data_IF_396446036241
#
_entry.id   IF_396446036241
#
_cell.length_a   1.000
_cell.length_b   1.000
_cell.length_c   1.000
_cell.angle_alpha   90.00
_cell.angle_beta   90.00
_cell.angle_gamma   90.00
#
_symmetry.space_group_name_H-M   'P 1'
#
loop_
_entity.id
_entity.type
_entity.pdbx_description
1 polymer ?
#
# COMPACT_ATOMS: atom_id res chain seq x y z
N UNK A 1 -60.98 -40.97 36.17
CA UNK A 1 -59.69 -39.72 35.89
C UNK A 1 -58.71 -40.14 35.49
N UNK A 2 -57.85 -39.27 34.35
CA UNK A 2 -58.27 -38.14 34.33
C UNK A 2 -56.76 -37.50 34.45
N UNK A 3 -55.65 -37.59 33.99
CA UNK A 3 -55.15 -36.85 32.59
C UNK A 3 -54.03 -36.25 32.40
N UNK A 4 -53.37 -36.43 30.63
CA UNK A 4 -52.32 -36.24 30.41
C UNK A 4 -51.37 -35.03 30.20
N UNK A 5 -50.74 -34.80 29.47
CA UNK A 5 -49.73 -33.57 29.31
C UNK A 5 -48.27 -33.69 29.54
N UNK A 6 -47.51 -33.81 28.37
CA UNK A 6 -47.45 -32.93 26.84
C UNK A 6 -45.94 -32.45 27.23
N UNK A 7 -45.14 -32.85 26.09
CA UNK A 7 -43.54 -32.02 25.93
C UNK A 7 -43.83 -30.80 26.15
N UNK A 8 -43.06 -30.06 26.73
CA UNK A 8 -42.64 -28.74 26.57
C UNK A 8 -40.91 -28.63 26.77
N UNK A 9 -40.28 -28.63 25.54
CA UNK A 9 -38.75 -28.54 25.22
C UNK A 9 -38.85 -26.57 25.75
N UNK A 10 -38.36 -26.12 26.66
CA UNK A 10 -38.26 -24.95 27.15
C UNK A 10 -37.31 -23.94 25.85
N UNK A 11 -37.93 -23.25 25.23
CA UNK A 11 -37.08 -22.71 24.51
C UNK A 11 -35.50 -21.74 25.14
N UNK A 12 -35.98 -21.95 26.35
CA UNK A 12 -34.48 -20.82 27.12
C UNK A 12 -33.52 -22.19 27.62
N UNK A 13 -34.29 -23.68 27.05
CA UNK A 13 -32.47 -24.40 27.35
C UNK A 13 -32.36 -25.31 26.31
N UNK A 14 -32.08 -24.73 25.11
CA UNK A 14 -31.33 -24.57 23.91
C UNK A 14 -30.67 -23.78 23.68
N UNK A 15 -30.63 -22.19 24.36
CA UNK A 15 -29.72 -21.26 24.22
C UNK A 15 -28.65 -20.93 25.29
N UNK A 16 -28.92 -22.38 26.19
CA UNK A 16 -28.03 -22.71 27.31
C UNK A 16 -26.53 -22.94 27.31
N UNK A 17 -26.54 -23.97 25.84
CA UNK A 17 -25.91 -24.96 25.63
C UNK A 17 -24.82 -24.35 24.35
N UNK A 18 -25.56 -23.48 23.87
CA UNK A 18 -24.52 -22.75 22.87
C UNK A 18 -23.91 -21.24 23.25
N UNK A 19 -24.31 -20.46 24.44
CA UNK A 19 -24.04 -19.34 25.27
C UNK A 19 -23.27 -20.30 26.83
N UNK A 20 -22.18 -20.76 26.96
CA UNK A 20 -21.11 -21.23 28.13
C UNK A 20 -21.60 -20.44 29.35
N UNK A 21 -20.99 -20.79 30.34
CA UNK A 21 -21.08 -20.22 31.69
C UNK A 21 -20.17 -18.79 31.68
N UNK A 22 -21.34 -17.85 31.47
CA UNK A 22 -20.30 -16.15 31.37
C UNK A 22 -21.19 -15.00 32.20
N UNK A 23 -22.49 -15.80 32.51
CA UNK A 23 -23.11 -14.34 33.29
C UNK A 23 -23.54 -15.09 34.76
N UNK A 24 -23.25 -14.68 35.65
CA UNK A 24 -23.90 -14.82 37.09
C UNK A 24 -23.43 -15.28 38.34
N UNK A 25 -22.23 -14.54 39.34
CA UNK A 25 -22.86 -14.85 40.55
C UNK A 25 -21.72 -15.38 40.85
N UNK A 26 -20.29 -15.07 41.54
CA UNK A 26 -19.53 -15.82 42.30
C UNK A 26 -17.92 -14.87 42.59
N UNK A 27 -17.71 -14.36 44.12
CA UNK A 27 -17.13 -13.79 44.91
C UNK A 27 -15.46 -14.03 44.24
N UNK A 28 -14.90 -13.39 43.24
CA UNK A 28 -13.65 -13.82 43.08
C UNK A 28 -12.77 -12.42 42.93
N UNK A 29 -12.30 -12.25 44.01
CA UNK A 29 -11.60 -10.74 43.98
C UNK A 29 -10.10 -11.30 43.60
N UNK A 30 -10.50 -11.19 41.83
CA UNK A 30 -9.37 -10.76 41.15
C UNK A 30 -8.76 -9.48 40.82
N UNK A 31 -7.57 -9.17 41.11
CA UNK A 31 -6.63 -7.74 41.50
C UNK A 31 -6.78 -7.81 39.76
N UNK A 32 -7.70 -6.71 39.42
CA UNK A 32 -7.53 -5.82 38.20
C UNK A 32 -6.45 -5.09 38.57
N UNK A 33 -5.41 -6.05 38.07
CA UNK A 33 -4.05 -5.12 38.05
C UNK A 33 -4.24 -4.21 36.83
N UNK A 34 -4.09 -2.77 37.16
CA UNK A 34 -3.95 -1.39 36.90
C UNK A 34 -3.16 -1.77 35.41
N UNK A 35 -4.05 -2.26 34.12
CA UNK A 35 -2.81 -2.47 32.60
C UNK A 35 -2.49 -1.29 32.42
N UNK A 36 -1.20 -1.27 32.45
CA UNK A 36 -0.35 0.27 32.44
C UNK A 36 -0.97 0.47 30.92
N UNK A 37 -1.72 1.43 30.52
CA UNK A 37 -2.21 2.01 29.39
C UNK A 37 -1.04 2.16 28.65
N UNK A 38 -0.64 1.65 27.45
CA UNK A 38 0.13 1.54 26.14
C UNK A 38 0.24 2.78 25.33
N UNK A 39 0.96 3.94 25.06
CA UNK A 39 1.06 4.56 24.06
C UNK A 39 0.89 4.21 22.60
N UNK A 40 0.13 4.83 21.53
CA UNK A 40 0.12 4.56 20.46
C UNK A 40 1.32 4.82 19.46
N UNK A 41 2.15 3.30 18.93
CA UNK A 41 3.13 3.67 18.38
C UNK A 41 3.36 4.34 16.70
N UNK A 42 4.07 5.60 16.57
CA UNK A 42 4.02 6.28 15.22
C UNK A 42 4.44 5.59 14.31
N UNK A 43 4.28 5.51 13.23
CA UNK A 43 4.55 4.82 11.58
C UNK A 43 4.94 6.24 11.36
N UNK A 44 6.45 5.99 10.87
CA UNK A 44 6.97 7.08 9.64
C UNK A 44 7.48 6.30 8.57
N UNK A 45 6.73 6.89 7.05
CA UNK A 45 7.84 6.39 5.85
C UNK A 45 8.79 6.83 5.81
N UNK A 46 9.55 6.07 5.69
CA UNK A 46 11.65 6.37 5.03
C UNK A 46 11.62 6.18 3.34
N UNK A 47 11.42 7.11 3.04
CA UNK A 47 11.80 7.23 1.24
C UNK A 47 13.21 6.92 1.19
N UNK A 48 13.76 5.26 0.68
CA UNK A 48 15.18 5.39 0.22
C UNK A 48 14.72 5.04 -1.21
N UNK A 49 16.09 5.32 -1.81
CA UNK A 49 16.63 4.83 -3.10
C UNK A 49 17.24 4.01 -3.52
N UNK A 50 17.26 3.13 -4.64
CA UNK A 50 17.83 2.37 -5.02
C UNK A 50 19.20 2.26 -4.62
N UNK A 51 20.19 3.01 -4.82
CA UNK A 51 21.09 3.20 -4.05
C UNK A 51 21.77 3.47 -2.67
N UNK A 52 20.35 4.44 -2.20
CA UNK A 52 20.50 3.57 -0.66
C UNK A 52 20.27 2.42 -0.33
N UNK A 53 19.37 1.87 -1.12
CA UNK A 53 19.28 0.39 -0.34
C UNK A 53 20.14 -0.96 -1.15
N UNK A 54 20.92 -0.57 -1.86
CA UNK A 54 22.26 -1.13 -2.43
C UNK A 54 23.47 -1.20 -1.47
N UNK A 55 24.06 0.39 -1.21
CA UNK A 55 24.87 0.91 -0.78
C UNK A 55 24.83 0.55 1.06
N UNK A 56 23.83 0.94 1.34
CA UNK A 56 23.78 1.06 2.70
C UNK A 56 23.36 2.41 2.99
N UNK A 57 22.35 3.27 3.85
CA UNK A 57 23.42 4.53 4.19
C UNK A 57 22.45 4.76 5.38
N UNK A 58 22.72 5.99 6.25
CA UNK A 58 22.16 6.66 7.28
C UNK A 58 21.59 8.27 7.12
N UNK A 59 20.38 7.68 7.64
CA UNK A 59 19.43 8.93 7.64
C UNK A 59 19.30 10.04 8.40
N UNK A 60 19.64 10.94 9.25
CA UNK A 60 19.37 11.52 10.35
C UNK A 60 17.94 12.22 10.29
N UNK A 61 16.82 12.22 10.68
CA UNK A 61 15.59 12.76 10.87
C UNK A 61 15.35 13.18 12.20
N UNK A 62 14.91 14.49 11.98
CA UNK A 62 14.37 15.68 13.14
C UNK A 62 12.70 15.86 13.27
N UNK A 63 12.55 14.55 14.59
CA UNK A 63 11.44 14.58 14.67
C UNK A 63 10.91 15.53 16.10
N UNK A 64 9.67 15.97 16.13
CA UNK A 64 8.70 16.03 17.12
C UNK A 64 8.01 15.98 17.94
N UNK A 65 8.20 15.47 18.98
CA UNK A 65 7.30 14.43 20.07
C UNK A 65 7.20 15.10 21.56
N UNK A 66 6.32 14.33 22.03
CA UNK A 66 5.93 15.00 23.42
C UNK A 66 6.02 14.25 24.29
N UNK A 67 7.29 15.14 25.14
CA UNK A 67 7.45 14.28 26.45
C UNK A 67 7.22 15.18 28.05
N UNK A 68 7.34 13.79 29.13
CA UNK A 68 6.54 14.24 30.15
C UNK A 68 7.16 15.60 30.35
N UNK A 69 6.50 16.43 31.00
CA UNK A 69 7.41 18.21 31.02
C UNK A 69 8.06 17.41 32.82
N UNK A 70 9.65 17.98 32.42
CA UNK A 70 10.90 17.88 33.41
C UNK A 70 10.76 18.35 34.79
N UNK A 71 10.00 19.99 34.72
CA UNK A 71 9.32 20.37 35.75
C UNK A 71 9.12 20.17 36.99
N UNK A 72 7.60 19.21 36.56
CA UNK A 72 6.72 18.61 37.27
C UNK A 72 6.53 17.36 36.88
N UNK A 73 7.18 16.38 36.00
CA UNK A 73 7.05 15.45 35.98
C UNK A 73 6.00 14.71 35.49
N UNK A 74 5.35 15.18 34.50
CA UNK A 74 4.05 14.63 34.11
C UNK A 74 2.74 14.70 35.48
N UNK A 75 2.85 15.76 36.44
CA UNK A 75 1.50 15.88 37.40
C UNK A 75 0.84 17.19 37.18
N UNK A 76 1.48 18.23 36.21
CA UNK A 76 1.19 19.55 35.40
C UNK A 76 1.07 20.59 36.55
N UNK A 77 1.30 20.19 37.75
CA UNK A 77 1.19 21.33 39.23
C UNK A 77 2.99 21.78 39.86
N UNK A 78 3.14 22.55 40.52
CA UNK A 78 4.37 22.83 40.89
C UNK A 78 4.34 22.28 42.39
N UNK A 79 3.57 21.97 43.03
CA UNK A 79 3.38 21.26 44.85
C UNK A 79 3.30 19.57 44.13
N UNK A 80 2.73 19.05 42.96
CA UNK A 80 2.31 17.96 42.31
C UNK A 80 0.67 17.90 43.32
N UNK A 81 0.29 18.58 43.84
CA UNK A 81 -1.18 18.60 44.18
C UNK A 81 -1.68 18.65 42.64
N UNK A 82 -2.87 17.82 42.64
CA UNK A 82 -4.14 17.91 41.79
C UNK A 82 -5.63 17.56 42.74
N UNK A 83 -6.70 18.60 42.11
CA UNK A 83 -7.90 18.42 43.25
C UNK A 83 -8.75 18.40 42.32
N UNK A 84 -10.11 17.54 42.78
CA UNK A 84 -11.30 17.08 42.03
C UNK A 84 -11.68 18.30 40.97
N UNK A 85 -12.17 17.80 39.74
CA UNK A 85 -12.20 18.81 39.01
C UNK A 85 -14.18 19.21 39.40
N UNK A 86 -14.11 20.45 39.63
CA UNK A 86 -15.73 20.59 40.39
C UNK A 86 -16.91 20.20 39.85
N UNK A 87 -16.57 21.03 38.51
CA UNK A 87 -17.65 20.63 37.27
C UNK A 87 -18.01 18.71 36.97
N UNK A 88 -17.52 17.78 37.14
CA UNK A 88 -17.32 16.66 36.74
C UNK A 88 -17.16 15.82 38.16
N UNK A 89 -16.92 16.44 39.52
CA UNK A 89 -16.41 15.84 40.57
C UNK A 89 -15.69 14.34 40.80
N UNK A 90 -14.86 14.45 39.34
CA UNK A 90 -13.65 13.62 39.19
C UNK A 90 -13.89 12.67 38.18
N UNK A 91 -15.13 12.57 37.36
CA UNK A 91 -15.52 11.64 36.39
C UNK A 91 -14.52 11.71 35.03
N UNK A 92 -14.66 12.78 35.28
CA UNK A 92 -13.62 13.41 33.55
C UNK A 92 -15.10 13.80 32.85
N UNK A 93 -16.35 13.16 32.36
CA UNK A 93 -17.09 13.50 31.57
C UNK A 93 -18.74 14.14 32.16
N UNK A 94 -19.43 14.73 31.62
CA UNK A 94 -20.66 15.29 31.73
C UNK A 94 -21.88 14.74 30.90
N UNK A 95 -22.72 14.36 31.35
CA UNK A 95 -23.90 13.71 30.94
C UNK A 95 -24.73 14.17 30.63
N UNK A 96 -25.03 15.15 29.07
CA UNK A 96 -25.51 16.29 28.72
C UNK A 96 -27.07 15.28 28.08
N UNK A 97 -28.50 15.63 28.56
CA UNK A 97 -29.49 14.99 28.27
C UNK A 97 -30.19 15.55 26.79
N UNK A 98 -30.55 15.32 25.76
CA UNK A 98 -30.94 15.56 24.70
C UNK A 98 -32.18 15.34 24.55
N UNK A 99 -33.22 15.90 24.10
CA UNK A 99 -34.51 15.25 24.40
C UNK A 99 -35.10 15.35 22.85
N UNK A 100 -35.32 14.64 21.98
CA UNK A 100 -35.49 14.17 20.59
C UNK A 100 -37.07 14.17 20.35
N UNK A 101 -38.31 13.82 21.19
CA UNK A 101 -38.93 13.88 20.87
C UNK A 101 -39.98 13.93 22.33
N UNK A 102 -41.24 13.87 21.94
CA UNK A 102 -42.27 13.13 23.42
C UNK A 102 -41.60 11.92 23.60
N UNK A 103 -41.38 11.53 25.04
CA UNK A 103 -40.83 10.45 25.35
C UNK A 103 -39.96 9.74 24.60
N UNK A 104 -38.75 10.18 24.13
CA UNK A 104 -37.77 10.01 23.78
C UNK A 104 -36.72 10.89 24.58
N UNK A 105 -35.73 10.35 25.53
CA UNK A 105 -34.40 11.30 25.91
C UNK A 105 -33.14 10.51 25.36
N UNK A 106 -32.16 11.44 25.05
CA UNK A 106 -31.00 10.54 24.36
C UNK A 106 -29.74 10.90 25.39
N UNK A 107 -29.00 10.10 26.27
CA UNK A 107 -28.45 10.59 26.91
C UNK A 107 -26.69 10.71 26.34
N UNK A 108 -26.44 11.71 26.30
CA UNK A 108 -24.78 12.33 25.28
C UNK A 108 -24.17 12.06 26.75
N UNK A 109 -22.84 11.51 26.77
CA UNK A 109 -21.80 11.30 27.67
C UNK A 109 -20.69 12.43 26.31
N UNK A 110 -20.35 13.61 26.90
CA UNK A 110 -19.27 14.70 26.42
C UNK A 110 -18.16 14.68 27.69
N UNK A 111 -16.70 14.83 26.94
CA UNK A 111 -16.01 14.97 27.77
C UNK A 111 -15.98 16.23 28.71
N UNK A 112 -15.73 15.99 30.06
CA UNK A 112 -15.81 17.70 30.64
C UNK A 112 -15.18 19.03 30.24
N UNK A 113 -15.88 20.12 29.89
CA UNK A 113 -15.06 20.88 29.49
C UNK A 113 -13.99 21.74 30.34
N UNK A 114 -14.17 21.76 31.86
CA UNK A 114 -13.17 22.05 32.66
C UNK A 114 -12.09 21.24 33.21
N UNK A 115 -12.28 19.53 32.78
CA UNK A 115 -10.84 19.17 33.11
C UNK A 115 -10.30 18.45 31.46
N UNK A 116 -11.25 18.78 30.45
CA UNK A 116 -10.65 18.44 29.38
C UNK A 116 -10.34 16.40 29.26
N UNK A 117 -11.69 15.80 30.50
CA UNK A 117 -11.54 14.72 30.10
C UNK A 117 -10.98 13.90 31.22
N UNK A 118 -9.63 14.30 32.03
CA UNK A 118 -8.94 14.41 32.73
C UNK A 118 -9.33 13.77 34.56
N UNK A 119 -10.86 14.73 34.83
CA UNK A 119 -11.55 14.23 35.90
C UNK A 119 -10.92 15.17 37.35
N UNK A 120 -9.49 15.51 36.76
CA UNK A 120 -8.60 16.96 37.69
C UNK A 120 -8.62 18.03 37.39
N UNK A 121 -8.95 19.02 38.05
CA UNK A 121 -8.62 20.40 38.35
C UNK A 121 -6.87 20.39 38.89
N UNK A 122 -6.97 21.94 38.30
CA UNK A 122 -5.17 22.29 38.71
C UNK A 122 -5.77 23.65 39.35
N UNK A 123 -5.12 24.36 40.25
CA UNK A 123 -5.38 25.88 40.77
C UNK A 123 -4.35 26.80 40.15
N UNK A 124 -4.94 27.73 39.55
CA UNK A 124 -3.70 28.39 38.51
C UNK A 124 -2.92 28.95 39.03
N UNK A 125 -2.75 29.04 40.34
CA UNK A 125 -1.33 29.34 40.98
C UNK A 125 -0.41 28.27 41.01
N UNK A 126 -0.90 27.13 41.23
CA UNK A 126 0.16 26.17 41.20
C UNK A 126 0.19 25.25 39.86
N UNK A 127 -0.10 25.76 38.61
CA UNK A 127 -0.10 25.80 37.36
C UNK A 127 1.43 25.56 37.16
N UNK A 128 2.30 24.69 36.81
CA UNK A 128 3.18 24.54 36.83
C UNK A 128 3.86 25.47 35.31
N UNK A 129 4.88 25.92 35.31
CA UNK A 129 5.10 27.36 34.30
C UNK A 129 5.61 26.85 33.40
N UNK A 130 6.56 25.37 32.23
CA UNK A 130 6.90 24.90 31.82
C UNK A 130 5.33 24.67 30.97
N UNK A 131 4.60 23.55 31.11
CA UNK A 131 3.78 23.20 30.82
C UNK A 131 2.36 23.77 31.04
N UNK A 132 2.58 24.58 31.58
CA UNK A 132 1.18 25.39 31.86
C UNK A 132 -0.31 24.75 32.39
N UNK A 133 0.21 23.54 32.54
CA UNK A 133 -1.05 22.73 33.24
C UNK A 133 -0.68 21.15 32.41
N UNK A 134 -0.81 21.56 31.79
CA UNK A 134 -0.57 20.27 30.03
C UNK A 134 -0.08 19.21 30.22
N UNK A 135 1.03 18.92 31.49
CA UNK A 135 1.63 18.07 31.85
C UNK A 135 3.04 17.47 31.08
N UNK A 136 2.35 17.76 29.26
CA UNK A 136 3.41 17.37 28.38
C UNK A 136 4.57 18.78 27.91
N UNK A 137 5.66 18.49 27.56
CA UNK A 137 6.27 19.09 26.05
C UNK A 137 6.46 18.91 25.00
N UNK A 138 6.62 19.41 23.59
CA UNK A 138 7.08 19.31 22.71
C UNK A 138 8.52 19.39 22.43
N UNK A 139 9.20 17.86 22.39
CA UNK A 139 10.91 17.93 22.45
C UNK A 139 11.21 17.66 20.86
N UNK A 140 12.03 18.41 20.54
CA UNK A 140 12.83 18.19 19.11
C UNK A 140 13.77 17.10 19.11
N UNK A 141 13.86 15.67 18.64
CA UNK A 141 14.61 14.94 18.67
C UNK A 141 15.30 14.41 17.30
N UNK A 142 16.86 14.42 17.03
CA UNK A 142 17.33 13.81 15.82
C UNK A 142 17.60 12.05 15.98
N UNK A 143 16.66 11.76 15.33
CA UNK A 143 16.97 9.99 15.37
C UNK A 143 17.81 9.47 14.11
N UNK A 144 19.02 9.24 14.14
CA UNK A 144 19.77 8.34 13.28
C UNK A 144 19.28 6.99 12.92
N UNK A 145 18.69 6.89 11.72
CA UNK A 145 17.78 5.54 11.12
C UNK A 145 19.30 5.18 10.08
N UNK A 146 19.76 3.73 10.75
CA UNK A 146 20.41 3.08 9.43
C UNK A 146 19.66 2.33 8.69
N UNK A 147 19.70 2.36 7.38
CA UNK A 147 19.06 1.86 6.15
C UNK A 147 20.31 0.60 5.50
N UNK A 148 20.21 -0.33 6.47
CA UNK A 148 21.14 -1.71 5.79
C UNK A 148 21.08 -2.03 4.02
N UNK A 149 22.21 -2.69 3.80
CA UNK A 149 22.31 -3.23 2.38
C UNK A 149 21.28 -4.69 2.25
N UNK A 150 20.40 -4.06 0.95
CA UNK A 150 19.45 -5.05 0.61
C UNK A 150 18.02 -5.14 1.37
N UNK A 151 17.35 -3.97 2.03
CA UNK A 151 16.79 -3.92 3.29
C UNK A 151 15.20 -4.05 1.97
N UNK A 152 14.53 -4.41 2.00
CA UNK A 152 13.41 -4.14 1.23
C UNK A 152 12.18 -3.35 1.41
N UNK A 153 11.33 -3.19 0.55
CA UNK A 153 9.84 -2.98 0.74
C UNK A 153 9.07 -3.13 1.77
N UNK A 154 8.50 -1.92 2.67
CA UNK A 154 7.87 -2.04 3.61
C UNK A 154 8.57 -2.48 4.93
N UNK A 155 9.83 -2.89 4.97
CA UNK A 155 10.57 -3.19 6.12
C UNK A 155 10.76 -2.13 6.87
N UNK A 156 10.46 -3.07 8.37
CA UNK A 156 9.86 -1.89 9.52
C UNK A 156 11.77 -1.85 10.57
N UNK A 157 11.83 -0.37 10.81
CA UNK A 157 12.97 -0.40 11.73
C UNK A 157 12.91 0.49 13.27
N UNK A 158 12.36 -0.34 13.74
CA UNK A 158 11.77 0.01 15.21
C UNK A 158 12.85 0.69 16.24
N UNK A 159 12.58 2.10 16.65
CA UNK A 159 12.56 2.51 18.28
C UNK A 159 11.86 2.90 18.97
N UNK A 160 12.25 1.69 20.18
CA UNK A 160 11.64 1.36 20.85
C UNK A 160 11.21 2.67 22.32
N UNK A 161 9.97 2.62 22.58
CA UNK A 161 9.77 3.87 23.40
C UNK A 161 10.10 5.46 23.31
N UNK A 162 10.06 5.71 22.07
CA UNK A 162 10.84 6.76 21.49
C UNK A 162 9.46 7.70 21.16
N UNK A 163 8.20 6.87 21.40
CA UNK A 163 6.98 8.04 20.76
C UNK A 163 6.63 8.55 21.60
N UNK A 164 5.39 9.31 21.00
CA UNK A 164 4.90 10.42 22.58
C UNK A 164 4.48 9.83 23.70
N UNK A 165 4.98 10.52 24.55
CA UNK A 165 4.65 10.08 25.98
C UNK A 165 3.39 10.94 26.53
N UNK A 166 2.87 10.21 27.33
CA UNK A 166 1.48 10.90 27.78
C UNK A 166 1.60 10.06 29.70
N UNK A 167 1.25 11.32 30.44
CA UNK A 167 0.83 11.01 31.95
C UNK A 167 -0.04 9.22 31.99
N UNK A 168 0.68 8.98 32.93
CA UNK A 168 0.17 7.76 33.20
C UNK A 168 0.20 6.35 32.01
N UNK A 169 1.15 6.43 31.34
CA UNK A 169 0.50 5.26 30.31
C UNK A 169 2.41 5.76 29.87
N UNK A 170 2.41 4.37 29.31
CA UNK A 170 4.09 3.69 29.04
C UNK A 170 4.47 3.89 27.35
N UNK A 171 4.94 4.66 26.97
CA UNK A 171 5.47 5.42 25.58
C UNK A 171 5.72 4.11 24.96
N UNK A 172 4.98 4.91 23.54
CA UNK A 172 4.72 3.36 22.39
C UNK A 172 6.06 3.93 21.45
N UNK A 173 6.74 2.64 20.35
CA UNK A 173 7.72 2.92 19.60
C UNK A 173 7.65 3.86 18.38
N UNK A 174 8.73 4.39 17.99
CA UNK A 174 8.67 5.16 16.49
C UNK A 174 8.95 4.06 15.74
N UNK A 175 8.33 3.74 14.56
CA UNK A 175 8.36 2.44 13.63
C UNK A 175 8.79 3.37 12.41
N UNK A 176 9.90 3.63 11.56
CA UNK A 176 10.12 3.54 10.43
C UNK A 176 9.64 2.73 9.08
N UNK A 177 8.83 2.97 8.45
CA UNK A 177 8.84 1.92 7.28
C UNK A 177 9.67 2.25 5.68
N UNK A 178 10.55 1.23 5.69
CA UNK A 178 10.94 1.72 4.48
C UNK A 178 10.24 2.00 2.98
N UNK A 179 10.41 3.16 2.71
CA UNK A 179 9.88 2.77 1.12
C UNK A 179 10.52 3.27 -0.04
N UNK A 180 10.57 2.00 -0.86
CA UNK A 180 11.49 2.40 -2.35
C UNK A 180 11.09 3.30 -2.60
N UNK A 181 11.88 3.88 -3.51
CA UNK A 181 11.30 5.15 -4.60
C UNK A 181 11.74 4.38 -5.95
N UNK A 182 10.51 4.66 -7.12
CA UNK A 182 11.16 4.31 -8.01
C UNK A 182 12.43 5.14 -9.10
N UNK A 183 12.46 4.32 -9.42
CA UNK A 183 13.82 4.72 -10.07
C UNK A 183 14.16 4.57 -11.93
N UNK A 184 14.34 4.97 -12.18
CA UNK A 184 14.29 5.59 -13.80
C UNK A 184 14.65 4.57 -14.37
N UNK A 185 15.63 3.80 -14.13
CA UNK A 185 16.31 3.02 -15.10
C UNK A 185 15.63 1.92 -14.77
N UNK A 186 15.66 1.23 -13.42
CA UNK A 186 16.01 -0.29 -12.55
C UNK A 186 14.52 -0.52 -11.91
N UNK A 187 14.11 -1.49 -12.40
CA UNK A 187 12.50 -2.05 -11.54
C UNK A 187 13.04 -3.11 -10.64
N UNK A 188 13.46 -3.09 -9.39
CA UNK A 188 13.54 -4.42 -8.58
C UNK A 188 12.33 -4.94 -8.26
N UNK A 189 12.88 -6.15 -8.02
CA UNK A 189 11.78 -7.36 -7.68
C UNK A 189 12.19 -8.31 -7.07
N UNK A 190 12.24 -8.53 -5.22
CA UNK A 190 12.77 -9.38 -4.68
C UNK A 190 14.24 -9.04 -4.69
N UNK A 191 15.34 -9.46 -4.80
CA UNK A 191 16.64 -9.33 -4.62
C UNK A 191 17.34 -8.99 -6.32
N UNK A 192 16.33 -9.18 -7.30
CA UNK A 192 16.51 -9.04 -8.61
C UNK A 192 16.19 -7.47 -9.08
N UNK A 193 17.34 -7.18 -9.84
CA UNK A 193 16.93 -5.85 -11.02
C UNK A 193 16.69 -5.94 -12.22
N UNK A 194 15.68 -5.20 -12.84
CA UNK A 194 15.19 -5.48 -14.33
C UNK A 194 15.75 -4.05 -14.79
N UNK A 195 16.65 -4.43 -16.04
CA UNK A 195 16.98 -3.43 -16.99
C UNK A 195 16.52 -2.99 -18.09
N UNK A 196 15.26 -2.29 -18.66
CA UNK A 196 14.87 -2.29 -20.23
C UNK A 196 15.76 -1.49 -21.11
N UNK A 197 16.44 -1.76 -21.90
CA UNK A 197 17.31 -1.83 -23.47
C UNK A 197 16.81 -1.74 -24.94
N UNK A 198 16.96 -1.05 -24.90
CA UNK A 198 16.22 -0.90 -26.51
C UNK A 198 17.46 -1.18 -27.47
N UNK A 199 17.81 -1.91 -28.51
CA UNK A 199 18.90 -2.11 -29.57
C UNK A 199 18.03 -2.38 -30.78
N UNK A 200 18.81 -1.53 -31.75
CA UNK A 200 18.19 -1.69 -33.16
C UNK A 200 18.61 -3.29 -33.67
N UNK A 201 18.08 -3.70 -35.09
CA UNK A 201 17.97 -4.62 -35.56
C UNK A 201 19.27 -5.12 -36.23
N UNK A 202 20.25 -4.26 -36.23
CA UNK A 202 21.46 -4.42 -36.50
C UNK A 202 22.15 -4.99 -35.39
N UNK A 203 22.16 -4.55 -34.19
CA UNK A 203 22.39 -4.93 -33.19
C UNK A 203 22.21 -6.47 -32.55
N UNK A 204 21.24 -6.09 -32.30
CA UNK A 204 20.12 -7.76 -32.24
C UNK A 204 20.89 -8.65 -33.04
N UNK A 205 21.14 -8.53 -34.37
CA UNK A 205 21.78 -9.58 -35.41
C UNK A 205 23.21 -9.71 -35.35
N UNK A 206 24.18 -8.60 -35.58
CA UNK A 206 25.57 -8.56 -35.20
C UNK A 206 26.22 -8.61 -33.84
N UNK A 207 25.33 -8.41 -33.12
CA UNK A 207 25.81 -8.23 -31.78
C UNK A 207 26.19 -6.80 -30.97
N UNK A 208 25.97 -6.25 -30.04
CA UNK A 208 26.09 -4.97 -29.21
C UNK A 208 27.22 -4.80 -28.09
N UNK A 209 27.81 -3.95 -28.04
CA UNK A 209 28.33 -3.41 -26.89
C UNK A 209 27.41 -2.15 -25.98
N UNK A 210 27.01 -2.69 -24.48
CA UNK A 210 26.69 -1.57 -23.61
C UNK A 210 27.62 -1.20 -22.22
N UNK A 211 27.42 -0.07 -22.00
CA UNK A 211 27.99 0.61 -20.91
C UNK A 211 26.94 0.84 -19.94
N UNK A 212 26.87 -0.01 -19.12
CA UNK A 212 25.77 0.74 -18.34
C UNK A 212 26.22 0.81 -17.01
N UNK A 213 25.71 2.22 -16.13
CA UNK A 213 26.27 2.72 -14.96
C UNK A 213 25.85 1.83 -14.05
N UNK A 214 25.93 1.02 -12.78
CA UNK A 214 25.33 0.14 -11.67
C UNK A 214 24.96 1.43 -10.38
N UNK A 215 24.25 0.72 -9.60
CA UNK A 215 23.57 1.39 -8.11
C UNK A 215 24.86 2.03 -7.52
N UNK A 216 25.96 0.99 -7.46
CA UNK A 216 27.11 1.74 -6.85
C UNK A 216 28.18 2.58 -7.66
N UNK A 217 27.97 2.89 -9.00
CA UNK A 217 28.49 3.78 -10.16
C UNK A 217 29.97 3.08 -10.90
N UNK A 218 29.89 1.56 -10.54
CA UNK A 218 30.67 0.97 -11.33
C UNK A 218 30.05 0.87 -12.35
N UNK A 219 30.99 0.99 -14.00
CA UNK A 219 30.57 0.69 -14.99
C UNK A 219 30.58 -0.69 -15.46
N UNK A 220 29.67 -1.36 -16.06
CA UNK A 220 29.34 -2.76 -16.37
C UNK A 220 29.33 -2.75 -18.18
N UNK A 221 30.36 -3.23 -18.79
CA UNK A 221 31.12 -3.53 -20.01
C UNK A 221 29.44 -4.87 -20.26
N UNK A 222 28.47 -4.72 -21.20
CA UNK A 222 27.87 -5.58 -21.16
C UNK A 222 27.77 -5.95 -23.10
N UNK A 223 28.62 -7.09 -22.87
CA UNK A 223 28.68 -7.78 -24.54
C UNK A 223 28.08 -8.65 -24.96
N UNK A 224 27.43 -8.93 -26.36
CA UNK A 224 26.91 -10.20 -26.81
C UNK A 224 27.95 -10.99 -27.04
N UNK A 225 27.32 -12.51 -26.91
CA UNK A 225 28.52 -12.90 -27.87
C UNK A 225 28.29 -13.28 -29.56
N UNK A 226 29.64 -13.50 -29.96
CA UNK A 226 29.95 -13.39 -31.88
C UNK A 226 29.15 -14.01 -32.03
N UNK A 227 28.06 -14.26 -32.69
CA UNK A 227 27.32 -14.86 -33.52
C UNK A 227 25.78 -15.47 -32.65
N UNK A 228 25.80 -14.26 -31.51
CA UNK A 228 24.60 -14.54 -30.81
C UNK A 228 23.48 -13.39 -31.44
N UNK A 229 22.58 -14.20 -31.59
CA UNK A 229 21.53 -13.44 -31.88
C UNK A 229 20.31 -13.18 -30.51
N UNK A 230 20.22 -11.57 -30.64
CA UNK A 230 19.16 -10.78 -29.74
C UNK A 230 17.70 -11.18 -30.22
N UNK A 231 16.65 -12.28 -29.58
CA UNK A 231 15.27 -11.77 -30.17
C UNK A 231 14.55 -11.04 -29.48
N UNK A 232 13.83 -10.22 -30.26
CA UNK A 232 12.48 -9.03 -29.54
C UNK A 232 11.77 -9.40 -27.99
N UNK A 233 11.74 -8.83 -27.44
CA UNK A 233 11.16 -9.05 -25.72
C UNK A 233 12.00 -10.58 -25.36
N UNK A 234 12.75 -10.74 -25.50
CA UNK A 234 14.27 -11.81 -24.42
C UNK A 234 14.53 -11.17 -23.46
N UNK A 235 14.89 -11.71 -22.43
CA UNK A 235 15.82 -11.64 -21.48
C UNK A 235 17.29 -11.99 -21.20
N UNK A 236 18.10 -11.33 -20.79
CA UNK A 236 19.25 -12.22 -20.50
C UNK A 236 19.72 -11.69 -19.43
N UNK A 237 20.37 -12.84 -18.53
CA UNK A 237 20.94 -12.52 -17.12
C UNK A 237 22.20 -12.37 -16.97
N UNK A 238 22.70 -11.24 -15.93
CA UNK A 238 24.07 -11.48 -14.87
C UNK A 238 23.94 -11.80 -14.03
N UNK A 239 24.60 -12.31 -13.71
CA UNK A 239 24.91 -13.01 -12.04
C UNK A 239 25.69 -11.94 -11.50
N UNK A 240 25.04 -12.18 -10.07
CA UNK A 240 25.70 -11.33 -8.68
C UNK A 240 25.48 -9.70 -8.86
N UNK A 241 25.00 -9.13 -10.11
CA UNK A 241 24.88 -7.81 -10.49
C UNK A 241 23.13 -7.39 -9.64
N UNK A 242 22.62 -8.04 -9.40
CA UNK A 242 21.14 -7.84 -8.82
C UNK A 242 21.39 -7.06 -7.91
N UNK A 243 20.21 -6.83 -6.09
CA UNK A 243 20.34 -6.34 -5.34
C UNK A 243 21.61 -7.06 -3.80
N UNK A 244 21.77 -6.66 -2.94
CA UNK A 244 22.09 -7.49 -1.92
C UNK A 244 21.03 -8.02 -1.40
N UNK A 245 21.76 -8.95 -0.80
CA UNK A 245 20.85 -10.09 0.10
C UNK A 245 20.54 -9.53 1.49
N UNK A 246 19.36 -9.15 2.02
CA UNK A 246 19.21 -8.44 3.45
C UNK A 246 20.09 -9.69 4.18
N UNK A 247 20.82 -9.09 5.89
CA UNK A 247 21.69 -9.32 6.43
C UNK A 247 22.96 -10.46 5.88
N UNK A 248 22.59 -11.03 4.31
CA UNK A 248 24.03 -11.26 4.22
C UNK A 248 24.38 -10.63 2.60
N UNK A 249 24.85 -9.71 2.97
CA UNK A 249 25.31 -8.12 2.26
C UNK A 249 26.46 -8.82 0.81
N UNK A 250 26.89 -9.80 0.60
CA UNK A 250 28.15 -10.26 -0.04
C UNK A 250 27.34 -11.44 -1.00
N UNK A 251 26.13 -11.65 -0.90
CA UNK A 251 25.38 -12.95 -1.65
C UNK A 251 24.14 -11.84 -2.52
N UNK A 252 24.36 -11.22 -3.83
CA UNK A 252 23.53 -10.37 -4.56
C UNK A 252 22.68 -11.71 -5.43
N UNK A 253 21.28 -10.58 -5.79
CA UNK A 253 20.75 -11.88 -7.10
C UNK A 253 21.41 -11.13 -8.48
N UNK A 254 20.32 -11.40 -9.53
CA UNK A 254 20.61 -11.20 -10.48
C UNK A 254 20.09 -9.89 -11.22
N UNK A 255 20.81 -9.28 -12.22
CA UNK A 255 20.47 -8.20 -12.96
C UNK A 255 19.83 -8.71 -14.66
N UNK A 256 18.36 -8.70 -14.69
CA UNK A 256 18.12 -9.17 -16.07
C UNK A 256 17.75 -7.90 -17.11
N UNK A 257 18.16 -8.20 -18.42
CA UNK A 257 17.99 -7.40 -18.86
C UNK A 257 16.85 -7.19 -19.60
N UNK A 258 15.83 -6.78 -20.39
CA UNK A 258 15.14 -7.03 -21.24
C UNK A 258 15.10 -6.10 -22.42
N UNK A 259 15.43 -6.85 -23.29
CA UNK A 259 15.51 -6.07 -24.85
C UNK A 259 14.83 -6.23 -25.85
N UNK A 260 14.17 -4.91 -26.28
CA UNK A 260 13.42 -4.22 -27.03
C UNK A 260 13.85 -4.02 -28.52
N UNK A 261 13.95 -4.99 -29.07
CA UNK A 261 14.26 -4.71 -30.79
C UNK A 261 13.33 -3.55 -31.83
N UNK A 262 14.16 -2.78 -32.02
CA UNK A 262 13.95 -1.45 -32.88
C UNK A 262 14.18 -1.67 -34.29
N UNK A 263 12.69 -2.40 -35.11
CA UNK A 263 12.89 -2.55 -37.01
C UNK A 263 12.89 -1.17 -37.07
N UNK A 264 13.71 -0.79 -38.73
CA UNK A 264 13.52 0.15 -39.53
C UNK A 264 11.90 0.15 -39.91
N UNK A 265 11.67 1.21 -39.99
CA UNK A 265 10.59 2.03 -40.76
C UNK A 265 10.25 1.23 -42.07
N UNK A 266 11.21 1.00 -43.21
CA UNK A 266 11.22 1.07 -44.52
C UNK A 266 12.73 0.11 -44.72
N UNK A 267 12.59 -0.61 -45.15
CA UNK A 267 14.19 -1.30 -46.63
C UNK A 267 13.66 -0.64 -48.08
N UNK A 268 14.59 -0.02 -48.41
CA UNK A 268 14.84 -0.47 -49.60
C UNK A 268 15.22 -1.63 -50.59
N UNK A 269 14.91 -1.75 -51.41
CA UNK A 269 14.67 -2.97 -52.59
C UNK A 269 16.22 -3.59 -52.79
N UNK A 270 17.64 -2.86 -52.62
CA UNK A 270 18.43 -3.71 -52.74
C UNK A 270 19.20 -4.04 -51.37
N UNK A 271 18.77 -3.27 -50.37
CA UNK A 271 18.91 -4.02 -49.42
C UNK A 271 18.42 -5.04 -48.57
N UNK A 272 17.06 -5.40 -49.48
CA UNK A 272 15.70 -6.60 -48.99
C UNK A 272 16.92 -7.87 -49.72
N UNK A 273 17.28 -7.53 -50.94
CA UNK A 273 18.11 -8.87 -51.95
C UNK A 273 19.39 -9.09 -51.26
N UNK A 274 20.02 -8.17 -50.46
CA UNK A 274 21.45 -8.09 -49.71
C UNK A 274 20.94 -8.96 -48.74
N UNK A 275 19.71 -8.81 -47.66
CA UNK A 275 19.07 -9.71 -46.29
C UNK A 275 19.21 -10.97 -46.89
N UNK A 276 18.19 -10.92 -47.95
CA UNK A 276 17.48 -12.41 -48.61
C UNK A 276 19.24 -13.39 -48.75
N UNK A 277 20.00 -12.74 -48.95
CA UNK A 277 21.05 -14.03 -49.09
C UNK A 277 21.27 -14.32 -47.98
N UNK A 278 21.26 -13.79 -46.76
CA UNK A 278 22.30 -14.02 -45.90
C UNK A 278 21.42 -14.73 -44.56
N UNK A 279 20.41 -14.35 -44.39
CA UNK A 279 18.85 -14.56 -43.74
C UNK A 279 18.61 -16.14 -44.44
N UNK A 280 17.65 -16.76 -43.00
CA UNK A 280 17.60 -17.83 -43.68
C UNK A 280 16.15 -17.70 -44.96
N UNK A 281 16.18 -19.02 -45.37
CA UNK A 281 15.10 -18.95 -46.79
C UNK A 281 13.80 -18.75 -46.53
N UNK A 282 13.04 -17.90 -47.60
CA UNK A 282 11.72 -17.52 -47.11
C UNK A 282 11.37 -19.34 -47.49
N UNK A 283 9.93 -19.37 -47.06
CA UNK A 283 9.07 -20.75 -46.56
C UNK A 283 8.85 -20.96 -48.17
N UNK A 284 8.92 -21.63 -49.24
CA UNK A 284 8.41 -22.06 -50.55
C UNK A 284 7.13 -21.66 -50.14
N UNK A 285 6.45 -21.46 -51.18
CA UNK A 285 4.74 -21.54 -51.27
C UNK A 285 4.57 -22.56 -51.71
N UNK A 286 3.66 -23.01 -50.82
CA UNK A 286 3.17 -24.99 -51.14
C UNK A 286 1.82 -24.54 -52.21
N UNK A 287 1.47 -23.69 -52.57
CA UNK A 287 0.69 -23.37 -53.78
C UNK A 287 1.63 -23.60 -55.20
N UNK A 288 1.17 -23.54 -56.32
CA UNK A 288 1.34 -23.40 -57.42
C UNK A 288 1.15 -22.22 -58.09
N UNK A 289 1.36 -21.51 -59.27
CA UNK A 289 1.21 -20.41 -59.29
C UNK A 289 -0.25 -20.69 -60.73
N UNK A 290 -0.70 -21.64 -60.48
CA UNK A 290 -2.28 -21.91 -60.81
C UNK A 290 -3.16 -21.61 -59.84
N UNK A 291 -2.69 -22.17 -58.71
CA UNK A 291 -3.43 -22.23 -57.46
C UNK A 291 -3.22 -20.70 -57.07
N UNK A 292 -2.07 -19.89 -57.02
CA UNK A 292 -1.98 -18.89 -56.54
C UNK A 292 -3.10 -17.53 -57.62
N UNK A 293 -2.79 -18.09 -58.76
CA UNK A 293 -3.92 -16.87 -59.54
C UNK A 293 -5.19 -17.05 -59.24
N UNK A 294 -5.77 -18.37 -58.64
CA UNK A 294 -6.93 -18.36 -58.05
C UNK A 294 -7.42 -17.38 -56.47
N UNK A 295 -6.19 -17.16 -56.35
CA UNK A 295 -5.97 -17.00 -54.84
C UNK A 295 -7.00 -14.85 -55.33
N UNK A 296 -7.88 -14.65 -54.45
CA UNK A 296 -8.15 -12.83 -54.32
C UNK A 296 -6.84 -12.30 -53.73
N UNK A 297 -6.44 -11.41 -54.34
CA UNK A 297 -5.18 -10.78 -54.08
C UNK A 297 -6.01 -9.49 -53.27
N UNK A 298 -5.55 -9.89 -51.49
CA UNK A 298 -6.10 -8.84 -50.69
C UNK A 298 -4.53 -7.97 -50.23
N UNK A 299 -5.12 -6.57 -49.79
CA UNK A 299 -4.18 -5.85 -49.55
C UNK A 299 -4.09 -5.31 -47.99
N UNK A 300 -3.23 -5.43 -47.39
CA UNK A 300 -3.23 -5.62 -45.64
C UNK A 300 -2.86 -4.13 -45.56
N UNK A 301 -3.83 -3.56 -44.53
CA UNK A 301 -3.21 -2.01 -44.11
C UNK A 301 -2.25 -2.47 -42.19
N UNK A 302 -2.43 -1.39 -42.33
CA UNK A 302 -1.65 -0.94 -40.36
C UNK A 302 -3.19 -0.72 -40.17
N UNK A 303 -3.42 -1.67 -38.58
CA UNK A 303 -4.18 -1.90 -37.81
C UNK A 303 -3.82 -1.32 -36.22
N UNK A 304 -4.13 -0.54 -35.70
CA UNK A 304 -4.10 -0.08 -34.68
C UNK A 304 -5.41 -1.05 -33.35
N UNK A 305 -4.92 -1.97 -32.98
CA UNK A 305 -6.07 -3.37 -32.36
C UNK A 305 -6.72 -2.48 -31.37
N UNK A 306 -5.89 -1.91 -30.60
CA UNK A 306 -6.72 -0.95 -29.18
C UNK A 306 -7.96 -0.02 -29.63
N UNK A 307 -7.46 0.31 -30.62
CA UNK A 307 -8.43 1.30 -31.14
C UNK A 307 -9.27 1.07 -31.87
N UNK A 308 -9.22 0.16 -33.11
CA UNK A 308 -10.44 -0.78 -33.53
C UNK A 308 -11.18 -1.58 -32.69
N UNK A 309 -10.13 -2.36 -31.58
CA UNK A 309 -11.56 -2.62 -30.34
C UNK A 309 -11.94 -1.64 -29.81
N UNK A 310 -11.76 -0.54 -29.31
CA UNK A 310 -12.92 0.46 -28.98
C UNK A 310 -13.44 0.89 -29.85
N UNK A 311 -13.37 1.12 -30.87
CA UNK A 311 -14.36 1.50 -31.92
C UNK A 311 -15.80 0.16 -32.07
N UNK A 312 -14.65 -0.68 -31.94
CA UNK A 312 -16.04 -2.18 -32.43
C UNK A 312 -16.69 -1.90 -31.10
N UNK A 313 -16.48 -1.85 -30.05
CA UNK A 313 -17.64 -1.96 -28.55
C UNK A 313 -18.55 -1.17 -28.59
N UNK A 314 -17.93 0.34 -29.12
CA UNK A 314 -18.66 1.87 -29.32
C UNK A 314 -20.08 1.30 -30.45
N UNK A 315 -19.54 0.39 -31.63
CA UNK A 315 -20.39 0.48 -32.70
C UNK A 315 -21.75 -0.41 -31.40
N UNK A 316 -21.16 -1.70 -31.42
CA UNK A 316 -21.82 -2.74 -30.69
C UNK A 316 -22.41 -1.62 -29.45
N UNK A 317 -22.08 -1.02 -28.66
CA UNK A 317 -22.84 -0.09 -28.10
C UNK A 317 -24.42 0.56 -28.63
N UNK A 318 -23.85 1.23 -29.55
CA UNK A 318 -25.09 1.76 -30.57
C UNK A 318 -26.61 0.63 -30.73
N UNK A 319 -25.43 -0.43 -31.66
CA UNK A 319 -26.63 -1.35 -31.84
C UNK A 319 -27.38 -2.36 -31.00
N UNK A 320 -26.99 -2.38 -29.92
CA UNK A 320 -28.19 -2.49 -28.92
C UNK A 320 -29.22 -1.67 -28.07
N UNK A 321 -28.85 0.04 -28.62
CA UNK A 321 -29.96 0.75 -28.84
C UNK A 321 -30.72 0.94 -29.86
N UNK A 322 -30.20 0.55 -31.26
CA UNK A 322 -31.47 0.63 -32.45
C UNK A 322 -31.85 -0.27 -32.15
N UNK A 323 -32.08 -1.51 -31.70
CA UNK A 323 -32.95 -2.93 -32.08
C UNK A 323 -34.14 -2.41 -30.88
N UNK A 324 -34.07 -1.04 -30.06
CA UNK A 324 -35.78 -1.06 -28.91
C UNK A 324 -36.00 0.36 -29.86
N UNK A 325 -36.26 0.30 -31.41
CA UNK A 325 -37.41 1.47 -31.89
C UNK A 325 -37.76 0.42 -32.98
N UNK A 326 -37.65 -0.35 -33.57
CA UNK A 326 -38.50 -1.23 -34.46
C UNK A 326 -39.42 -2.36 -33.55
N UNK A 327 -40.56 -1.84 -33.08
CA UNK A 327 -41.84 -2.68 -32.54
C UNK A 327 -42.94 -1.85 -33.42
N UNK A 328 -43.76 -2.73 -33.97
CA UNK A 328 -44.83 -2.11 -34.83
C UNK A 328 -45.83 -1.88 -33.30
N UNK A 329 -46.65 -1.50 -32.64
CA UNK A 329 -47.93 -1.04 -32.66
C UNK A 329 -48.66 -2.09 -31.59
N UNK A 330 -49.06 -1.29 -30.12
CA UNK A 330 -49.75 -1.68 -29.59
C UNK A 330 -49.80 -1.15 -27.97
N UNK A 331 -50.66 -0.29 -27.79
CA UNK A 331 -51.13 -0.19 -26.32
C UNK A 331 -50.87 -0.39 -25.25
N UNK A 332 -51.00 0.65 -24.50
CA UNK A 332 -51.28 0.64 -22.66
C UNK A 332 -50.30 0.23 -21.62
N UNK A 333 -50.30 0.62 -20.73
CA UNK A 333 -50.83 1.39 -19.39
C UNK A 333 -50.30 2.21 -18.97
N UNK A 334 -50.38 3.34 -18.90
CA UNK A 334 -49.38 4.15 -17.60
C UNK A 334 -49.95 3.80 -16.02
N UNK A 335 -48.44 3.32 -15.09
CA UNK A 335 -48.34 3.62 -13.85
C UNK A 335 -48.09 4.45 -12.96
N UNK A 336 -48.48 5.83 -12.85
CA UNK A 336 -47.52 6.37 -11.46
C UNK A 336 -47.70 6.26 -10.25
N UNK A 337 -46.14 5.90 -9.75
CA UNK A 337 -46.78 6.10 -8.47
C UNK A 337 -45.27 7.11 -7.76
N UNK A 338 -46.03 7.85 -7.36
CA UNK A 338 -45.64 9.11 -6.16
C UNK A 338 -44.67 8.55 -5.03
N UNK A 339 -43.65 9.17 -4.30
CA UNK A 339 -43.01 8.94 -3.22
C UNK A 339 -42.65 10.32 -2.76
N UNK A 340 -43.01 10.75 -1.84
CA UNK A 340 -43.18 11.70 -0.58
C UNK A 340 -41.29 11.05 0.18
#
# INVERSE_FOLDING_TARGET
MGGGGGGGVDPFDIFSSFFGPSFGGGGGGSSRGRRQRRGEDVVHPLKASLEDLYNGTSKKLSLSRSVLCSKCKGKGSKSGASMRCPGCQGSGMKVTIRQLGPSMIQQMQQACNDCKGTGESINDKDRCPGCKGEKVLQEKKVLEVHVEKGMQHNQKITFPGEADEAPDTVTGDIVFVVQQKEHPKFKRKGDDLFYEHTISLTEALCGFQLVLTHLDNRQLLIKSNPGEVVKPDSFKAISDEGMPMYQRPFMKGKLYIHFTVEFPDSLAPDQCKALEAVLPPKPASKLTDMELDECEETTMHDVNMEEEMRRKAHAAAQEAYDEDDEMPGGGAQRVQCAQQ
#
